data_IF_919136310747
#
_entry.id   IF_919136310747
#
_cell.length_a   1.000
_cell.length_b   1.000
_cell.length_c   1.000
_cell.angle_alpha   90.00
_cell.angle_beta   90.00
_cell.angle_gamma   90.00
#
_symmetry.space_group_name_H-M   'P 1'
#
loop_
_entity.id
_entity.type
_entity.pdbx_description
1 polymer ?
#
# COMPACT_ATOMS: atom_id res chain seq x y z
N UNK A 1 10.32 -36.21 3.27
CA UNK A 1 10.23 -34.42 3.67
C UNK A 1 9.30 -34.16 4.33
N UNK A 2 9.28 -33.94 5.42
CA UNK A 2 8.42 -33.81 6.46
C UNK A 2 7.45 -32.21 6.02
N UNK A 3 6.42 -32.05 6.19
CA UNK A 3 4.93 -31.26 6.05
C UNK A 3 5.75 -30.01 6.73
N UNK A 4 6.66 -28.86 6.79
CA UNK A 4 7.15 -27.95 7.05
C UNK A 4 5.59 -27.25 7.24
N UNK A 5 5.44 -26.54 8.69
CA UNK A 5 4.38 -26.28 9.14
C UNK A 5 4.06 -24.71 8.65
N UNK A 6 3.06 -24.29 7.67
CA UNK A 6 2.99 -23.00 7.15
C UNK A 6 2.62 -21.53 8.31
N UNK A 7 3.81 -20.68 8.02
CA UNK A 7 3.64 -20.25 9.50
C UNK A 7 2.79 -19.07 9.47
N UNK A 8 1.97 -18.75 10.80
CA UNK A 8 0.81 -17.40 10.63
C UNK A 8 0.99 -16.99 9.97
N UNK A 9 -0.24 -16.34 8.93
CA UNK A 9 0.12 -15.58 8.36
C UNK A 9 -0.65 -13.97 8.51
N UNK A 10 0.30 -12.49 8.90
CA UNK A 10 -0.09 -11.46 9.40
C UNK A 10 -0.38 -10.38 8.44
N UNK A 11 -2.25 -11.27 7.96
CA UNK A 11 -2.83 -9.78 7.50
C UNK A 11 -3.71 -8.86 8.15
N UNK A 12 -3.19 -7.78 7.16
CA UNK A 12 -4.03 -6.74 7.91
C UNK A 12 -5.45 -6.50 7.57
N UNK A 13 -6.27 -6.10 8.64
CA UNK A 13 -7.72 -6.19 8.34
C UNK A 13 -8.39 -4.30 8.77
N UNK A 14 -8.44 -3.87 7.70
CA UNK A 14 -8.64 -2.35 7.94
C UNK A 14 -9.85 -1.56 7.93
N UNK A 15 -10.15 -0.81 9.22
CA UNK A 15 -11.33 -0.32 9.70
C UNK A 15 -12.06 0.73 8.54
N UNK A 16 -12.90 0.70 8.70
CA UNK A 16 -14.22 2.10 7.92
C UNK A 16 -13.05 2.74 7.86
N UNK A 17 -13.10 3.89 8.90
CA UNK A 17 -12.69 5.09 8.71
C UNK A 17 -11.06 5.27 8.31
N UNK A 18 -10.34 4.20 8.49
CA UNK A 18 -8.82 4.09 7.74
C UNK A 18 -9.48 3.63 6.25
N UNK A 19 -10.43 3.36 5.54
CA UNK A 19 -10.53 3.89 4.36
C UNK A 19 -10.88 4.69 3.90
N UNK A 20 -11.53 5.63 4.55
CA UNK A 20 -12.20 6.92 4.26
C UNK A 20 -10.83 7.62 3.86
N UNK A 21 -9.76 7.51 5.06
CA UNK A 21 -8.58 8.41 5.32
C UNK A 21 -7.52 8.26 4.31
N UNK A 22 -7.96 6.88 3.27
CA UNK A 22 -7.02 6.68 2.35
C UNK A 22 -7.26 7.06 1.05
N UNK A 23 -8.95 7.13 0.64
CA UNK A 23 -9.89 8.03 0.13
C UNK A 23 -9.50 8.96 -0.08
N UNK A 24 -9.46 9.77 1.12
CA UNK A 24 -9.80 11.05 1.42
C UNK A 24 -8.26 12.17 0.94
N UNK A 25 -6.78 10.69 1.17
CA UNK A 25 -5.70 11.39 0.24
C UNK A 25 -5.28 11.48 -0.75
N UNK A 26 -6.46 11.10 -1.55
CA UNK A 26 -6.12 10.83 -3.47
C UNK A 26 -7.46 11.74 -4.01
N UNK A 27 -7.95 12.65 -3.19
CA UNK A 27 -9.30 13.28 -4.76
C UNK A 27 -9.59 13.26 -6.12
N UNK A 28 -7.96 13.20 -6.46
CA UNK A 28 -7.68 12.82 -7.38
C UNK A 28 -8.15 11.41 -8.34
N UNK A 29 -8.19 10.56 -7.59
CA UNK A 29 -8.24 9.03 -7.90
C UNK A 29 -9.99 8.94 -8.07
N UNK A 30 -10.37 9.21 -6.72
CA UNK A 30 -11.90 9.52 -6.56
C UNK A 30 -12.69 10.26 -7.90
N UNK A 31 -12.03 11.41 -8.09
CA UNK A 31 -12.45 12.04 -9.71
C UNK A 31 -12.45 10.90 -11.16
N UNK A 32 -11.46 10.71 -10.98
CA UNK A 32 -11.01 9.51 -12.05
C UNK A 32 -12.24 8.36 -12.16
N UNK A 33 -12.76 7.49 -10.55
CA UNK A 33 -13.71 6.85 -10.59
C UNK A 33 -14.85 7.22 -11.05
N UNK A 34 -14.94 8.29 -10.72
CA UNK A 34 -16.25 9.31 -11.10
C UNK A 34 -16.25 9.13 -12.29
N UNK A 35 -15.65 9.60 -13.20
CA UNK A 35 -15.90 9.85 -14.89
C UNK A 35 -15.79 8.51 -15.28
N UNK A 36 -14.98 7.72 -15.09
CA UNK A 36 -15.29 6.05 -15.38
C UNK A 36 -16.24 5.35 -15.29
N UNK A 37 -16.56 5.83 -14.53
CA UNK A 37 -18.22 5.29 -13.48
C UNK A 37 -19.38 5.94 -13.18
N UNK A 38 -19.90 6.96 -13.88
CA UNK A 38 -20.79 7.81 -13.61
C UNK A 38 -22.00 7.54 -12.57
N UNK A 39 -22.43 6.65 -13.01
CA UNK A 39 -23.71 5.38 -12.75
C UNK A 39 -23.78 4.42 -11.60
N UNK A 40 -22.89 4.39 -10.92
CA UNK A 40 -22.60 3.84 -9.70
C UNK A 40 -23.68 4.21 -8.78
N UNK A 41 -24.33 3.65 -7.67
CA UNK A 41 -24.67 3.09 -6.29
C UNK A 41 -24.48 4.81 -5.84
N UNK A 42 -22.90 4.62 -5.42
CA UNK A 42 -22.04 5.16 -4.75
C UNK A 42 -22.12 7.03 -5.03
N UNK A 43 -21.98 7.22 -6.59
CA UNK A 43 -21.50 8.17 -7.35
C UNK A 43 -22.04 9.59 -6.68
N UNK A 44 -23.54 9.86 -6.51
CA UNK A 44 -23.85 10.91 -5.74
C UNK A 44 -23.04 11.49 -4.90
N UNK A 45 -23.06 10.36 -3.65
CA UNK A 45 -21.74 9.73 -2.40
C UNK A 45 -21.11 10.90 -2.74
N UNK A 46 -20.47 9.78 -3.72
CA UNK A 46 -18.84 10.42 -4.03
C UNK A 46 -18.24 11.54 -4.56
N UNK A 47 -19.50 12.11 -5.48
CA UNK A 47 -19.68 13.45 -6.13
C UNK A 47 -19.59 14.33 -4.71
N UNK A 48 -20.61 14.58 -3.82
CA UNK A 48 -20.59 15.03 -2.49
C UNK A 48 -19.45 15.04 -1.49
N UNK A 49 -18.56 13.96 -1.50
CA UNK A 49 -17.38 14.21 -0.32
C UNK A 49 -16.43 14.63 -1.77
N UNK A 50 -16.41 14.79 -2.70
CA UNK A 50 -15.13 15.70 -4.02
C UNK A 50 -15.59 16.98 -3.28
N UNK A 51 -16.66 17.56 -3.31
CA UNK A 51 -17.40 19.25 -3.13
C UNK A 51 -17.54 19.25 -2.06
N UNK A 52 -16.91 18.81 -0.87
CA UNK A 52 -16.80 19.31 0.58
C UNK A 52 -15.05 18.88 0.89
N UNK A 53 -14.70 18.55 -0.30
CA UNK A 53 -12.86 18.09 0.26
C UNK A 53 -12.72 17.10 1.19
N UNK A 54 -13.74 16.42 0.95
CA UNK A 54 -13.72 15.11 2.21
C UNK A 54 -13.45 15.58 3.63
N UNK A 55 -13.75 16.55 4.22
CA UNK A 55 -13.78 17.19 5.45
C UNK A 55 -12.08 17.91 5.69
N UNK A 56 -11.67 18.65 4.63
CA UNK A 56 -10.37 18.96 4.81
C UNK A 56 -9.60 19.49 5.96
N UNK A 57 -10.38 19.73 7.25
CA UNK A 57 -9.98 19.65 8.81
C UNK A 57 -9.33 18.54 9.16
N UNK A 58 -7.91 18.76 9.13
CA UNK A 58 -6.98 18.21 9.78
C UNK A 58 -6.84 17.35 11.25
N UNK A 59 -7.52 18.34 11.98
CA UNK A 59 -7.75 18.29 13.27
C UNK A 59 -9.44 17.55 13.90
N UNK A 60 -9.71 17.69 12.80
CA UNK A 60 -11.43 17.10 12.85
C UNK A 60 -11.76 15.69 13.11
N UNK A 61 -11.98 14.94 13.89
CA UNK A 61 -12.02 13.75 14.04
C UNK A 61 -13.39 13.20 13.17
N UNK A 62 -13.66 12.88 11.81
CA UNK A 62 -14.48 12.42 10.79
C UNK A 62 -15.04 10.94 11.11
N UNK A 63 -16.40 10.84 11.62
CA UNK A 63 -16.74 9.27 11.72
C UNK A 63 -17.84 8.50 11.02
N UNK A 64 -17.76 7.41 10.76
CA UNK A 64 -19.17 7.34 9.71
C UNK A 64 -20.18 7.65 10.10
N UNK A 65 -20.77 7.77 11.51
CA UNK A 65 -21.61 8.14 11.81
C UNK A 65 -21.65 9.65 11.20
N UNK A 66 -21.34 10.84 11.69
CA UNK A 66 -21.21 12.37 10.64
C UNK A 66 -21.25 11.90 9.67
N UNK A 67 -20.52 10.76 8.67
CA UNK A 67 -20.51 11.04 6.57
C UNK A 67 -21.99 10.56 6.94
N UNK A 68 -22.53 9.60 7.78
CA UNK A 68 -24.38 9.42 7.21
C UNK A 68 -25.44 10.26 7.49
N UNK A 69 -25.03 11.25 8.38
CA UNK A 69 -25.74 11.96 8.65
C UNK A 69 -25.86 13.31 7.66
N UNK A 70 -24.57 13.24 7.93
CA UNK A 70 -24.42 15.04 6.28
C UNK A 70 -25.22 14.37 4.97
N UNK A 71 -24.60 13.22 4.73
CA UNK A 71 -25.64 12.89 3.56
C UNK A 71 -26.43 12.27 3.18
N UNK A 72 -27.52 12.28 4.61
CA UNK A 72 -28.54 11.51 4.84
C UNK A 72 -28.88 10.62 4.82
N UNK A 73 -27.83 9.35 5.04
CA UNK A 73 -27.86 8.33 4.54
C UNK A 73 -27.46 7.13 5.72
N UNK A 74 -28.32 6.10 5.93
CA UNK A 74 -27.66 5.29 6.67
C UNK A 74 -25.91 4.78 6.63
N UNK A 75 -25.45 4.32 7.76
CA UNK A 75 -24.09 4.29 8.32
C UNK A 75 -23.48 3.23 7.30
N UNK A 76 -24.40 2.01 7.26
CA UNK A 76 -23.92 0.93 7.08
C UNK A 76 -23.59 1.02 5.31
N UNK A 77 -24.63 1.86 4.31
CA UNK A 77 -24.46 1.99 2.94
C UNK A 77 -23.61 2.57 3.24
N UNK A 78 -22.99 3.57 3.92
CA UNK A 78 -21.53 4.46 3.70
C UNK A 78 -20.67 3.81 3.83
N UNK A 79 -20.62 2.75 5.07
CA UNK A 79 -19.24 1.62 4.89
C UNK A 79 -19.38 0.40 3.87
N UNK A 80 -20.46 0.08 3.17
CA UNK A 80 -20.48 -0.45 1.54
C UNK A 80 -19.64 0.62 0.75
N UNK A 81 -20.28 1.49 0.62
CA UNK A 81 -19.98 2.59 -0.10
C UNK A 81 -18.24 2.80 -0.15
N UNK A 82 -17.94 3.42 0.80
CA UNK A 82 -16.25 2.88 0.90
C UNK A 82 -15.60 2.17 0.71
N UNK A 83 -15.59 1.24 1.11
CA UNK A 83 -14.92 -0.05 1.01
C UNK A 83 -15.11 -0.71 -0.87
N UNK A 84 -16.44 -0.19 -1.46
CA UNK A 84 -16.65 -0.26 -3.00
C UNK A 84 -15.62 0.59 -3.82
N UNK A 85 -15.40 2.05 -3.14
CA UNK A 85 -15.16 2.65 -3.80
C UNK A 85 -13.88 2.27 -3.90
N UNK A 86 -13.12 1.88 -2.29
CA UNK A 86 -11.84 1.79 -2.14
C UNK A 86 -11.33 0.79 -3.35
N UNK A 87 -11.69 -0.67 -3.16
CA UNK A 87 -11.55 -1.73 -4.03
C UNK A 87 -11.69 -1.38 -5.72
N UNK A 88 -12.48 -0.45 -6.57
CA UNK A 88 -12.80 0.10 -7.85
C UNK A 88 -11.91 0.82 -7.83
N UNK A 89 -11.15 1.29 -7.13
CA UNK A 89 -9.84 2.43 -7.34
C UNK A 89 -8.59 1.23 -7.91
N UNK A 90 -8.28 0.46 -6.77
CA UNK A 90 -7.37 -0.68 -7.34
C UNK A 90 -7.89 -1.33 -8.74
N UNK A 91 -9.41 -1.73 -8.97
CA UNK A 91 -9.35 -2.64 -10.05
C UNK A 91 -9.40 -1.47 -11.10
N UNK A 92 -9.82 -0.43 -10.98
CA UNK A 92 -9.13 0.49 -12.41
C UNK A 92 -7.99 0.95 -12.12
N UNK A 93 -7.33 1.01 -11.61
CA UNK A 93 -5.99 1.67 -11.40
C UNK A 93 -5.05 -0.11 -12.38
N UNK A 94 -5.75 -1.22 -12.06
CA UNK A 94 -5.27 -1.82 -12.83
C UNK A 94 -5.04 -2.15 -14.16
N UNK A 95 -6.61 -1.97 -14.35
CA UNK A 95 -7.26 -2.53 -15.70
C UNK A 95 -7.03 -0.86 -16.36
N UNK A 96 -6.77 0.06 -16.09
CA UNK A 96 -6.42 1.47 -16.63
C UNK A 96 -5.13 2.13 -16.21
N UNK A 97 -4.41 1.83 -16.09
CA UNK A 97 -3.32 2.43 -15.20
C UNK A 97 -2.55 3.77 -15.99
N UNK A 98 -2.84 3.59 -16.77
CA UNK A 98 -2.55 5.22 -17.94
C UNK A 98 -3.50 6.31 -17.10
N UNK A 99 -4.56 5.84 -16.67
CA UNK A 99 -5.38 7.10 -16.09
C UNK A 99 -4.58 7.36 -14.41
N UNK A 100 -3.72 6.64 -14.05
CA UNK A 100 -2.95 7.12 -12.41
C UNK A 100 -1.61 7.95 -12.65
N UNK A 101 -0.71 7.38 -14.57
CA UNK A 101 0.42 7.87 -14.62
C UNK A 101 0.45 9.33 -15.72
N UNK A 102 0.73 10.09 -14.14
CA UNK A 102 0.63 11.80 -15.11
C UNK A 102 1.86 12.02 -15.09
N UNK A 103 2.48 13.39 -15.01
CA UNK A 103 3.87 13.43 -15.65
C UNK A 103 4.83 13.27 -14.62
N UNK A 104 6.10 12.61 -15.22
CA UNK A 104 7.23 12.12 -14.53
C UNK A 104 7.37 10.69 -14.88
N UNK A 105 8.38 9.85 -13.80
CA UNK A 105 8.86 8.49 -13.97
C UNK A 105 7.47 7.36 -13.80
N UNK A 106 7.34 7.04 -14.99
CA UNK A 106 5.54 5.70 -15.03
C UNK A 106 6.51 4.50 -14.41
N UNK A 107 6.14 4.34 -12.90
CA UNK A 107 6.43 3.12 -12.07
C UNK A 107 5.25 2.49 -11.63
N UNK A 108 5.60 1.31 -11.11
CA UNK A 108 4.87 0.17 -10.36
C UNK A 108 5.24 -0.20 -9.70
N UNK A 109 4.30 0.38 -8.57
CA UNK A 109 4.77 0.27 -7.46
C UNK A 109 4.52 -0.92 -6.62
N UNK A 110 5.31 -1.71 -5.56
CA UNK A 110 4.99 -2.68 -5.05
C UNK A 110 5.08 -3.25 -3.43
N UNK A 111 3.66 -2.58 -2.84
CA UNK A 111 4.14 -2.38 -1.66
C UNK A 111 3.67 -3.95 -0.51
N UNK A 112 4.52 -4.16 0.44
CA UNK A 112 4.73 -4.79 0.85
C UNK A 112 4.90 -4.81 2.64
N UNK A 113 4.17 -5.23 3.62
CA UNK A 113 3.64 -5.41 5.18
C UNK A 113 3.83 -6.54 5.17
N UNK A 114 4.72 -7.16 6.44
CA UNK A 114 4.01 -8.51 6.50
C UNK A 114 4.04 -9.53 5.24
N UNK A 115 3.18 -10.11 5.40
CA UNK A 115 2.14 -11.20 4.25
C UNK A 115 0.84 -10.54 4.24
N UNK A 116 0.88 -8.48 3.97
CA UNK A 116 -0.16 -8.02 3.47
C UNK A 116 0.63 -7.01 2.07
N UNK A 117 -0.01 -7.40 1.14
CA UNK A 117 0.75 -6.96 -0.04
C UNK A 117 -0.26 -5.86 -0.87
N UNK A 118 -0.01 -4.83 -1.83
CA UNK A 118 -0.46 -4.55 -3.19
C UNK A 118 0.10 -3.89 -4.14
N UNK A 119 -0.49 -3.64 -5.10
CA UNK A 119 0.27 -3.04 -6.02
C UNK A 119 -0.32 -1.28 -6.76
N UNK A 120 0.78 -0.40 -6.99
CA UNK A 120 0.13 0.51 -7.63
C UNK A 120 0.77 0.76 -8.85
N UNK A 121 -0.14 0.97 -10.00
CA UNK A 121 0.31 1.98 -11.50
C UNK A 121 0.25 3.38 -11.33
N UNK A 122 1.74 4.09 -11.19
CA UNK A 122 1.69 5.65 -10.91
C UNK A 122 2.76 6.29 -11.52
N UNK A 123 3.06 7.65 -11.37
CA UNK A 123 4.18 8.44 -11.93
C UNK A 123 4.98 8.96 -10.56
N UNK A 124 5.89 9.29 -10.78
CA UNK A 124 6.96 9.34 -9.58
C UNK A 124 7.54 10.89 -10.58
N UNK A 125 7.79 12.18 -9.01
CA UNK A 125 8.67 13.30 -10.43
C UNK A 125 10.24 12.70 -10.25
N UNK A 126 10.50 11.65 -9.17
CA UNK A 126 11.92 11.31 -9.18
C UNK A 126 11.82 9.91 -8.85
N UNK A 127 13.21 8.83 -9.92
CA UNK A 127 13.19 7.90 -9.77
C UNK A 127 13.40 7.39 -8.02
N UNK A 128 12.82 7.09 -6.85
CA UNK A 128 13.63 6.98 -6.21
C UNK A 128 14.99 5.89 -5.33
N UNK A 129 15.67 6.08 -4.85
CA UNK A 129 17.15 5.31 -4.36
C UNK A 129 17.01 3.97 -3.58
N UNK A 130 17.40 3.39 -3.73
CA UNK A 130 17.35 2.01 -2.32
C UNK A 130 17.53 2.70 -1.34
N UNK A 131 16.86 2.35 -0.02
CA UNK A 131 16.92 2.32 1.03
C UNK A 131 16.37 4.25 1.32
N UNK A 132 15.77 4.87 0.60
CA UNK A 132 14.99 5.85 0.41
C UNK A 132 13.60 5.80 1.59
N UNK A 133 12.84 6.59 1.87
CA UNK A 133 11.26 6.24 2.64
C UNK A 133 10.44 6.70 1.80
N UNK A 134 9.07 6.09 1.17
CA UNK A 134 8.09 6.72 0.72
C UNK A 134 7.11 6.52 1.45
N UNK A 135 5.92 7.85 1.62
CA UNK A 135 4.84 8.09 2.13
C UNK A 135 3.63 7.51 1.79
N UNK A 136 2.85 6.93 1.71
CA UNK A 136 1.74 6.41 0.35
C UNK A 136 0.66 6.15 0.89
N UNK A 137 -0.01 7.22 2.04
CA UNK A 137 -1.42 6.89 2.86
C UNK A 137 -2.28 6.18 2.10
N UNK A 138 -2.70 5.91 0.91
CA UNK A 138 -3.65 5.38 0.23
C UNK A 138 -3.63 4.05 0.28
N UNK A 139 -2.68 3.56 -0.02
CA UNK A 139 -2.32 1.96 0.19
C UNK A 139 -2.34 1.70 1.84
N UNK A 140 -3.04 2.27 2.43
CA UNK A 140 -2.63 1.89 4.19
C UNK A 140 -3.58 1.05 4.54
N UNK A 141 -5.01 0.90 4.27
CA UNK A 141 -6.24 0.18 4.05
C UNK A 141 -5.86 -1.11 3.49
N UNK A 142 -4.81 -1.50 2.81
CA UNK A 142 -5.15 -2.68 2.14
C UNK A 142 -3.39 -3.49 2.66
N UNK A 143 -2.08 -2.74 3.21
CA UNK A 143 -1.21 -3.14 4.23
C UNK A 143 -0.88 -2.91 5.00
N UNK A 144 -1.75 -2.11 5.91
CA UNK A 144 -1.15 -2.13 7.41
C UNK A 144 -0.51 -0.24 7.51
N UNK A 145 0.06 -0.01 6.88
CA UNK A 145 0.93 1.21 6.95
C UNK A 145 1.30 2.38 5.58
N UNK A 146 1.49 3.33 6.25
CA UNK A 146 1.44 3.97 4.93
C UNK A 146 3.28 4.78 4.90
N UNK A 147 4.08 3.86 5.68
CA UNK A 147 5.57 4.30 6.10
C UNK A 147 6.04 3.23 5.11
N UNK A 148 6.83 3.28 4.14
CA UNK A 148 7.34 2.04 3.57
C UNK A 148 9.33 2.97 3.19
N UNK A 149 10.01 1.68 2.87
CA UNK A 149 11.29 2.28 2.29
C UNK A 149 11.26 1.54 1.12
N UNK A 150 12.38 1.87 0.54
CA UNK A 150 12.36 1.11 -1.24
C UNK A 150 13.28 0.12 -0.77
N UNK A 151 13.18 -0.92 -1.11
CA UNK A 151 13.92 -2.63 -1.09
C UNK A 151 14.94 -2.65 -2.21
N UNK A 152 14.11 -2.63 -3.40
CA UNK A 152 14.77 -2.61 -4.45
C UNK A 152 14.08 -1.94 -5.72
N UNK A 153 14.88 -1.32 -6.95
CA UNK A 153 14.44 -0.63 -7.83
C UNK A 153 14.62 -1.93 -9.34
N UNK A 154 13.45 -2.47 -9.96
CA UNK A 154 14.01 -3.24 -11.06
C UNK A 154 13.88 -2.30 -12.17
N UNK A 155 14.37 -2.69 -13.53
CA UNK A 155 14.05 -2.53 -15.05
C UNK A 155 13.40 -3.01 -15.20
N UNK A 156 12.33 -3.58 -15.70
CA UNK A 156 12.08 -4.31 -17.10
C UNK A 156 11.77 -3.85 -18.46
N UNK A 157 12.50 -3.90 -19.20
CA UNK A 157 12.92 -3.67 -20.80
C UNK A 157 11.70 -4.33 -21.67
N UNK A 158 10.50 -4.04 -22.15
CA UNK A 158 9.73 -5.02 -22.94
C UNK A 158 9.67 -3.94 -24.39
N UNK A 159 10.20 -4.90 -25.43
CA UNK A 159 10.53 -3.95 -26.82
C UNK A 159 11.41 -1.97 -26.50
N UNK A 160 10.34 -1.50 -26.69
CA UNK A 160 10.70 0.40 -26.92
C UNK A 160 10.18 0.75 -25.29
N UNK A 161 9.68 -0.19 -24.72
CA UNK A 161 9.51 0.21 -23.25
C UNK A 161 10.19 -0.03 -21.82
N UNK A 162 10.28 0.66 -21.24
CA UNK A 162 10.46 0.62 -19.62
C UNK A 162 9.85 0.44 -18.68
N UNK A 163 9.41 -0.40 -18.19
CA UNK A 163 8.60 -0.35 -16.89
C UNK A 163 9.72 -0.50 -15.60
N UNK A 164 9.39 1.07 -14.71
CA UNK A 164 10.22 0.69 -13.37
C UNK A 164 9.16 0.27 -12.56
N UNK A 165 9.98 -0.92 -11.88
CA UNK A 165 9.55 -1.28 -10.25
C UNK A 165 10.15 -1.34 -9.49
N UNK A 166 9.65 -0.89 -8.14
CA UNK A 166 9.98 -0.05 -7.28
C UNK A 166 9.18 -1.46 -5.75
N UNK A 167 9.94 -2.01 -5.56
CA UNK A 167 9.78 -2.38 -4.43
C UNK A 167 9.76 -1.99 -3.07
N UNK A 168 8.54 -1.80 -2.28
CA UNK A 168 8.42 -1.12 -0.74
C UNK A 168 8.29 -1.44 0.22
N UNK A 169 9.24 -2.04 1.08
CA UNK A 169 8.95 -3.15 2.56
C UNK A 169 8.51 -1.34 3.36
N UNK A 170 7.53 -2.42 4.28
CA UNK A 170 6.71 -1.73 5.26
C UNK A 170 7.60 -1.62 6.47
N UNK A 171 6.88 0.10 7.40
CA UNK A 171 7.32 0.48 8.59
C UNK A 171 8.61 1.20 8.17
N UNK A 172 9.82 0.97 9.60
CA UNK A 172 11.31 1.60 9.08
C UNK A 172 12.63 0.79 8.87
N UNK A 173 13.04 1.39 7.86
CA UNK A 173 14.62 0.69 7.72
C UNK A 173 15.45 0.96 8.69
N UNK A 174 16.08 -0.70 8.79
CA UNK A 174 17.15 -0.42 9.64
C UNK A 174 18.49 -1.52 8.58
N UNK A 175 19.14 -0.11 7.97
CA UNK A 175 20.60 -0.76 7.13
C UNK A 175 21.48 -1.41 8.12
N UNK A 176 21.62 -1.44 9.03
CA UNK A 176 22.10 -2.49 9.77
C UNK A 176 22.15 -3.87 9.87
N UNK A 177 20.79 -3.88 10.01
CA UNK A 177 19.92 -4.93 9.50
C UNK A 177 20.03 -6.25 8.67
N UNK A 178 19.56 -4.59 7.69
CA UNK A 178 19.73 -5.73 6.35
C UNK A 178 20.66 -6.14 5.97
N UNK A 179 22.18 -5.00 6.02
CA UNK A 179 23.48 -5.82 5.59
C UNK A 179 24.43 -7.05 6.79
N UNK A 180 23.08 -6.80 7.78
CA UNK A 180 23.66 -8.26 8.51
C UNK A 180 23.05 -9.54 7.91
N UNK A 181 21.92 -8.92 7.71
CA UNK A 181 21.11 -10.53 6.82
C UNK A 181 21.75 -10.81 5.73
N UNK A 182 22.33 -10.03 4.75
CA UNK A 182 22.74 -10.44 3.18
C UNK A 182 24.02 -10.90 3.87
N UNK A 183 25.06 -10.83 4.56
CA UNK A 183 26.02 -10.85 5.13
C UNK A 183 25.67 -12.66 5.83
N UNK A 184 25.06 -12.79 6.24
CA UNK A 184 24.21 -13.85 7.01
C UNK A 184 24.44 -15.02 5.80
N UNK A 185 23.05 -14.25 4.95
CA UNK A 185 22.98 -15.43 3.98
C UNK A 185 24.33 -15.91 2.77
N UNK A 186 25.10 -14.43 2.78
CA UNK A 186 26.54 -15.19 1.55
C UNK A 186 27.10 -16.35 2.57
N UNK A 187 27.34 -16.36 3.44
CA UNK A 187 27.62 -16.91 4.40
C UNK A 187 27.57 -18.59 4.67
N UNK A 188 26.18 -18.11 4.31
CA UNK A 188 25.65 -19.42 4.54
C UNK A 188 25.04 -19.77 6.44
N UNK A 189 24.72 -18.76 7.43
CA UNK A 189 24.70 -19.00 8.40
C UNK A 189 23.21 -18.70 8.33
N UNK A 190 22.43 -18.02 8.02
CA UNK A 190 20.97 -18.31 7.57
C UNK A 190 20.40 -19.13 6.58
N UNK A 191 19.67 -20.02 6.16
CA UNK A 191 19.36 -20.28 4.67
C UNK A 191 18.20 -19.72 4.38
N UNK A 192 18.58 -19.75 2.41
CA UNK A 192 17.59 -18.94 1.77
C UNK A 192 15.97 -19.13 2.53
N UNK A 193 15.55 -20.56 2.51
CA UNK A 193 14.03 -20.65 2.60
C UNK A 193 13.25 -20.33 4.22
N UNK A 194 14.75 -19.85 5.21
CA UNK A 194 14.01 -18.88 6.43
C UNK A 194 13.62 -17.99 6.30
N UNK A 195 14.47 -17.27 5.15
CA UNK A 195 13.78 -15.91 4.95
C UNK A 195 11.93 -15.98 4.58
N UNK A 196 11.94 -17.18 3.85
CA UNK A 196 10.49 -17.39 3.58
C UNK A 196 9.42 -17.84 4.67
N UNK A 197 10.02 -19.05 5.55
CA UNK A 197 9.36 -19.47 6.47
C UNK A 197 9.52 -19.18 8.16
N UNK A 198 10.42 -17.67 8.02
CA UNK A 198 10.32 -16.93 9.55
C UNK A 198 9.59 -15.64 9.35
N UNK A 199 9.14 -15.62 10.51
CA UNK A 199 8.86 -14.34 10.55
C UNK A 199 10.06 -12.98 10.48
N UNK A 200 9.75 -11.97 10.33
CA UNK A 200 11.06 -10.95 10.58
C UNK A 200 11.62 -10.96 11.85
N UNK A 201 10.96 -10.55 12.76
CA UNK A 201 11.16 -10.65 14.22
C UNK A 201 11.88 -12.40 14.49
N UNK A 202 12.02 -12.92 14.36
CA UNK A 202 12.44 -14.63 13.93
C UNK A 202 14.05 -14.20 13.31
N UNK A 203 13.83 -13.77 12.27
CA UNK A 203 15.32 -13.45 11.08
C UNK A 203 16.00 -12.79 12.53
N UNK A 204 15.34 -11.78 12.94
CA UNK A 204 15.80 -10.24 13.49
C UNK A 204 16.39 -11.25 14.93
N UNK A 205 15.95 -12.15 16.03
CA UNK A 205 16.40 -13.27 16.94
C UNK A 205 17.42 -13.69 16.21
N UNK A 206 17.67 -14.38 14.98
CA UNK A 206 18.92 -15.09 14.58
C UNK A 206 20.10 -14.27 14.46
N UNK A 207 20.18 -13.13 13.72
CA UNK A 207 20.72 -12.20 13.53
C UNK A 207 21.37 -11.90 15.03
N UNK A 208 20.54 -11.56 15.48
CA UNK A 208 21.15 -11.28 17.37
C UNK A 208 22.19 -12.10 17.84
N UNK A 209 21.83 -13.55 17.47
CA UNK A 209 22.52 -14.74 17.86
C UNK A 209 23.79 -14.48 17.36
N UNK A 210 23.80 -14.36 16.01
CA UNK A 210 24.85 -14.50 15.28
C UNK A 210 25.92 -13.68 15.23
N UNK A 211 25.63 -12.41 15.89
CA UNK A 211 26.54 -11.41 16.06
C UNK A 211 25.97 -10.78 17.45
N UNK A 212 25.94 -11.57 18.27
CA UNK A 212 26.31 -11.14 20.37
C UNK A 212 27.78 -11.06 20.44
N UNK A 213 29.09 -11.19 19.30
CA UNK A 213 30.01 -11.25 20.21
C UNK A 213 30.65 -10.09 20.26
#
# INVERSE_FOLDING_TARGET
>A
MGRTKERRKIIHQPSTPEIFDCISCMPTYSKLLLDQYPNKPYSVFLHGLIDINFYNDRNEKITIKRIASDFKTDAAKVTKWLKEIYEQLFELNRDKPELFRTNGVKVYLIFQNYDSYCYIYTSLPVLPREFETIRFPFVKAKVGTDSFWVKKVEHEIVEDTVEVIIWLEGGFLNKYREFALDKALFQDRIHFMDVFNLQPYEIDKELKMLYRN
#
